data_IF_996331842979
#
_entry.id   IF_996331842979
#
_cell.length_a   1.000
_cell.length_b   1.000
_cell.length_c   1.000
_cell.angle_alpha   90.00
_cell.angle_beta   90.00
_cell.angle_gamma   90.00
#
_symmetry.space_group_name_H-M   'P 1'
#
loop_
_entity.id
_entity.type
_entity.pdbx_description
1 polymer ?
#
# COMPACT_ATOMS: atom_id res chain seq x y z
N UNK A 1 -13.27 -11.43 -4.69
CA UNK A 1 -12.95 -9.51 -3.93
C UNK A 1 -12.36 -8.96 -5.13
N UNK A 2 -12.82 -8.04 -5.04
CA UNK A 2 -12.61 -6.17 -5.67
C UNK A 2 -11.70 -5.58 -4.64
N UNK A 3 -10.61 -4.64 -5.20
CA UNK A 3 -9.93 -3.60 -4.27
C UNK A 3 -10.04 -2.11 -5.30
N UNK A 4 -10.33 -1.37 -4.77
CA UNK A 4 -10.01 0.07 -5.38
C UNK A 4 -8.36 0.24 -5.48
N UNK A 5 -7.63 1.03 -6.81
CA UNK A 5 -6.44 0.86 -7.12
C UNK A 5 -6.45 2.56 -7.76
N UNK A 6 -5.50 2.91 -7.62
CA UNK A 6 -4.99 4.50 -7.94
C UNK A 6 -4.26 3.68 -9.03
N UNK A 7 -4.46 3.93 -10.67
CA UNK A 7 -3.70 3.78 -11.85
C UNK A 7 -3.73 5.04 -12.76
N UNK A 8 -2.52 5.52 -13.12
CA UNK A 8 -2.54 6.97 -13.54
C UNK A 8 -2.04 6.75 -14.94
N UNK A 9 -1.92 5.75 -15.97
CA UNK A 9 -1.38 5.47 -17.19
C UNK A 9 -2.46 4.08 -17.42
N UNK A 10 -3.30 4.02 -18.52
CA UNK A 10 -3.42 2.70 -18.92
C UNK A 10 -2.37 1.79 -19.79
N UNK A 11 -1.32 2.09 -19.79
CA UNK A 11 -0.28 1.06 -20.34
C UNK A 11 0.95 1.35 -19.64
N UNK A 12 1.07 1.48 -18.61
CA UNK A 12 2.28 1.37 -17.90
C UNK A 12 3.28 -0.25 -18.16
N UNK A 13 3.71 -0.26 -17.72
CA UNK A 13 4.96 -1.41 -17.94
C UNK A 13 4.73 -2.13 -16.83
N UNK A 14 3.80 -2.17 -15.75
CA UNK A 14 2.79 -2.67 -14.73
C UNK A 14 1.46 -3.74 -15.32
N UNK A 15 1.10 -3.03 -16.59
CA UNK A 15 0.03 -2.99 -17.12
C UNK A 15 0.32 -4.77 -18.02
N UNK A 16 -1.00 -5.68 -17.83
CA UNK A 16 -0.78 -6.52 -18.89
C UNK A 16 0.44 -7.38 -18.45
N UNK A 17 0.97 -7.95 -17.56
CA UNK A 17 2.21 -8.43 -17.21
C UNK A 17 1.69 -10.29 -17.65
N UNK A 18 3.13 -11.15 -17.98
CA UNK A 18 2.69 -12.17 -17.73
C UNK A 18 2.20 -12.95 -17.07
N UNK A 19 1.89 -14.09 -16.93
CA UNK A 19 1.69 -14.94 -15.40
C UNK A 19 2.33 -15.29 -14.71
N UNK A 20 1.96 -15.33 -13.43
CA UNK A 20 3.40 -15.57 -12.41
C UNK A 20 2.93 -16.89 -11.49
N UNK A 21 3.49 -17.91 -11.62
CA UNK A 21 3.76 -18.91 -10.99
C UNK A 21 4.37 -18.97 -9.33
N UNK A 22 3.60 -18.48 -8.57
CA UNK A 22 3.66 -18.19 -7.17
C UNK A 22 4.29 -20.06 -6.47
N UNK A 23 5.99 -20.23 -6.02
CA UNK A 23 6.20 -21.04 -5.68
C UNK A 23 5.40 -21.50 -3.94
N UNK A 24 5.48 -22.45 -4.00
CA UNK A 24 4.83 -22.80 -2.52
C UNK A 24 5.78 -22.30 -1.22
N UNK A 25 5.03 -21.80 -0.77
CA UNK A 25 5.50 -21.08 0.92
C UNK A 25 5.87 -19.57 0.60
N UNK A 26 5.31 -19.13 -0.71
CA UNK A 26 6.02 -17.67 -1.15
C UNK A 26 4.51 -16.83 -1.60
N UNK A 27 4.90 -15.52 -1.85
CA UNK A 27 3.16 -14.49 -2.16
C UNK A 27 3.90 -13.50 -3.10
N UNK A 28 2.77 -13.48 -3.59
CA UNK A 28 3.07 -12.68 -4.64
C UNK A 28 2.03 -11.22 -4.06
N UNK A 29 3.25 -9.78 -4.28
CA UNK A 29 2.24 -8.88 -3.00
C UNK A 29 1.95 -7.60 -4.46
N UNK A 30 1.38 -6.98 -4.44
CA UNK A 30 0.94 -5.56 -5.13
C UNK A 30 0.42 -4.50 -4.37
N UNK A 31 0.98 -3.47 -4.71
CA UNK A 31 0.35 -2.07 -4.38
C UNK A 31 -0.74 -1.99 -4.70
N UNK A 32 -1.80 -0.57 -3.91
CA UNK A 32 -2.85 0.27 -4.64
C UNK A 32 -2.25 1.24 -5.39
N UNK A 33 -1.53 1.73 -5.27
CA UNK A 33 -0.94 3.06 -6.08
C UNK A 33 0.02 2.08 -7.19
N UNK A 34 -0.44 1.65 -8.16
CA UNK A 34 -0.13 0.67 -9.27
C UNK A 34 1.37 0.93 -10.32
N UNK A 35 0.75 2.27 -10.53
CA UNK A 35 2.10 2.95 -11.26
C UNK A 35 3.22 3.58 -10.17
N UNK A 36 2.93 3.51 -8.91
CA UNK A 36 3.91 3.96 -7.77
C UNK A 36 4.12 2.86 -6.99
N UNK A 37 4.16 1.87 -7.36
CA UNK A 37 4.60 0.88 -6.41
C UNK A 37 5.88 -0.73 -7.31
N UNK A 38 6.86 -0.43 -6.42
CA UNK A 38 8.22 -1.07 -6.71
C UNK A 38 7.33 -2.28 -6.19
N UNK A 39 6.60 -3.67 -6.37
CA UNK A 39 6.10 -4.53 -6.18
C UNK A 39 6.78 -5.95 -6.67
N UNK A 40 5.82 -6.74 -6.90
CA UNK A 40 6.14 -8.30 -7.29
C UNK A 40 6.17 -8.34 -8.93
N UNK A 41 6.02 -7.63 -9.34
CA UNK A 41 5.59 -7.37 -10.51
C UNK A 41 7.16 -6.64 -11.45
N UNK A 42 8.10 -6.57 -10.33
CA UNK A 42 8.94 -5.51 -10.89
C UNK A 42 10.43 -6.03 -10.06
N UNK A 43 10.62 -5.18 -8.97
CA UNK A 43 11.96 -5.69 -8.57
C UNK A 43 12.35 -6.58 -7.39
N UNK A 44 10.92 -6.38 -6.66
CA UNK A 44 10.83 -7.62 -5.35
C UNK A 44 10.48 -8.97 -5.36
N UNK A 45 10.16 -9.36 -6.73
CA UNK A 45 10.01 -10.92 -6.87
C UNK A 45 8.74 -11.56 -5.46
N UNK A 46 8.80 -12.68 -5.84
CA UNK A 46 8.30 -13.36 -4.31
C UNK A 46 8.90 -13.43 -3.04
N UNK A 47 7.61 -12.66 -2.27
CA UNK A 47 7.66 -12.96 -0.92
C UNK A 47 7.72 -13.93 -0.08
N UNK A 48 8.70 -14.71 0.60
CA UNK A 48 8.67 -16.08 1.76
C UNK A 48 7.89 -15.61 2.72
N UNK A 49 7.19 -16.55 3.50
CA UNK A 49 5.97 -16.42 4.51
C UNK A 49 7.41 -16.19 5.80
N UNK A 50 7.93 -16.58 5.90
CA UNK A 50 8.57 -16.13 7.13
C UNK A 50 8.86 -14.89 6.86
N UNK A 51 8.92 -13.95 6.13
CA UNK A 51 8.70 -12.33 6.09
C UNK A 51 7.45 -12.10 6.34
N UNK A 52 6.39 -12.64 6.44
CA UNK A 52 5.48 -12.22 6.57
C UNK A 52 4.92 -12.02 8.52
N UNK A 53 4.95 -10.53 8.63
CA UNK A 53 4.78 -10.11 10.24
C UNK A 53 3.42 -9.97 10.46
N UNK A 54 2.42 -9.48 9.65
CA UNK A 54 1.10 -9.17 10.04
C UNK A 54 0.58 -8.35 9.27
N UNK A 55 -0.61 -8.13 9.50
CA UNK A 55 -1.92 -7.60 8.07
C UNK A 55 -2.27 -6.46 9.23
N UNK A 56 -1.98 -5.16 8.42
CA UNK A 56 -2.60 -3.58 8.68
C UNK A 56 -4.19 -3.58 8.60
N UNK A 57 -4.57 -3.30 10.39
CA UNK A 57 -5.93 -3.58 10.02
C UNK A 57 -6.52 -1.90 10.36
N UNK A 58 -5.75 -0.92 11.06
CA UNK A 58 -6.08 0.22 11.44
C UNK A 58 -5.28 1.29 11.26
N UNK A 59 -5.79 2.62 10.88
CA UNK A 59 -5.51 3.76 10.74
C UNK A 59 -5.30 4.46 12.31
N UNK A 60 -3.95 3.86 12.75
CA UNK A 60 -4.21 5.41 14.26
C UNK A 60 -4.63 6.35 14.02
N UNK A 61 -3.36 7.14 13.49
CA UNK A 61 -3.01 8.69 13.18
C UNK A 61 -2.96 8.63 11.61
N UNK A 62 -3.37 10.24 11.41
CA UNK A 62 -2.69 10.79 9.94
C UNK A 62 -2.43 12.35 9.69
N UNK A 63 -1.84 12.76 9.36
CA UNK A 63 -1.53 14.02 8.45
C UNK A 63 -1.32 14.28 7.86
N UNK A 64 -1.79 15.32 7.26
CA UNK A 64 -1.54 15.94 5.96
C UNK A 64 -0.38 16.88 5.50
N UNK A 65 0.19 17.39 4.37
CA UNK A 65 0.95 18.15 3.82
C UNK A 65 2.44 18.03 4.32
N UNK A 66 2.92 16.87 4.31
CA UNK A 66 4.41 16.73 4.76
C UNK A 66 4.42 17.31 6.26
N UNK A 67 3.87 17.80 7.04
CA UNK A 67 4.15 17.91 8.16
C UNK A 67 4.36 16.73 9.21
N UNK A 68 5.46 16.74 9.90
CA UNK A 68 5.94 16.15 10.90
C UNK A 68 5.31 15.90 11.92
N UNK A 69 4.90 14.96 12.16
CA UNK A 69 3.73 14.28 13.21
C UNK A 69 4.61 15.28 14.70
N UNK A 70 5.39 15.89 14.98
CA UNK A 70 6.13 16.44 16.03
C UNK A 70 5.42 17.98 16.14
N UNK A 71 5.20 18.38 15.16
CA UNK A 71 4.67 19.87 14.93
C UNK A 71 3.49 19.66 15.41
N UNK A 72 2.87 19.55 16.71
CA UNK A 72 1.50 19.25 17.03
C UNK A 72 0.88 20.15 17.01
N UNK A 73 1.50 21.99 16.71
CA UNK A 73 0.36 23.22 16.85
C UNK A 73 -0.32 22.91 15.20
N UNK A 74 0.55 22.21 14.91
CA UNK A 74 -0.57 22.36 12.88
C UNK A 74 -1.51 21.23 12.80
N UNK A 75 -1.51 20.51 13.84
CA UNK A 75 -2.41 19.12 14.08
C UNK A 75 -4.01 19.55 13.78
N UNK A 76 -4.14 20.26 14.83
CA UNK A 76 -6.02 21.02 14.66
C UNK A 76 -6.61 21.26 13.19
N UNK A 77 -5.88 21.62 12.19
CA UNK A 77 -5.84 22.02 10.70
C UNK A 77 -5.60 20.71 9.81
N UNK A 78 -4.27 20.22 10.29
CA UNK A 78 -3.79 19.21 9.31
C UNK A 78 -3.96 17.81 9.56
N UNK A 79 -5.36 17.80 10.61
CA UNK A 79 -5.41 16.20 11.19
C UNK A 79 -6.19 15.69 9.98
N UNK A 80 -6.85 14.07 9.57
CA UNK A 80 -7.55 14.17 8.89
C UNK A 80 -8.32 13.25 9.11
N UNK A 81 -8.99 13.89 10.06
CA UNK A 81 -10.06 13.24 11.03
C UNK A 81 -11.03 11.70 11.00
N UNK A 82 -11.44 12.60 9.51
CA UNK A 82 -12.24 11.15 9.02
C UNK A 82 -11.51 9.55 8.88
N UNK A 83 -9.71 9.61 8.99
CA UNK A 83 -9.01 8.43 9.26
C UNK A 83 -8.77 8.27 9.98
N UNK A 84 -9.27 8.97 11.72
CA UNK A 84 -8.25 8.36 12.34
C UNK A 84 -9.52 6.98 13.29
N UNK A 85 -8.49 6.40 13.84
CA UNK A 85 -8.99 4.71 14.10
C UNK A 85 -10.19 4.23 12.75
N UNK A 86 -9.72 4.61 11.89
CA UNK A 86 -10.41 3.90 10.71
C UNK A 86 -9.93 2.36 10.39
N UNK A 87 -10.81 1.57 10.53
CA UNK A 87 -10.77 0.05 10.41
C UNK A 87 -10.36 -0.46 9.00
N UNK A 88 -9.26 -1.27 8.47
CA UNK A 88 -9.31 -1.40 6.76
C UNK A 88 -10.07 -3.14 6.95
N UNK A 89 -10.69 -3.45 6.38
CA UNK A 89 -11.49 -4.23 5.58
C UNK A 89 -11.27 -4.68 4.65
#
# INVERSE_FOLDING_TARGET
VSYDTLDLNSNSIGDNTREFDVPPGHYFMMGDNRDNSADSRFTVGYVPAENLVGRANLVFFSIAGKASPLEIWKWPSLMRASRLFHFVN
#
